data_IF_049923015878
#
_entry.id   IF_049923015878
#
_cell.length_a   1.000
_cell.length_b   1.000
_cell.length_c   1.000
_cell.angle_alpha   90.00
_cell.angle_beta   90.00
_cell.angle_gamma   90.00
#
_symmetry.space_group_name_H-M   'P 1'
#
loop_
_entity.id
_entity.type
_entity.pdbx_description
1 polymer ?
#
# COMPACT_ATOMS: atom_id res chain seq x y z
N UNK A 1 3.84 17.98 24.01
CA UNK A 1 4.02 17.33 22.95
C UNK A 1 3.40 15.94 23.83
N UNK A 2 2.58 15.25 24.72
CA UNK A 2 2.84 14.10 25.02
C UNK A 2 3.27 12.79 24.42
N UNK A 3 3.66 11.79 25.08
CA UNK A 3 4.73 10.45 24.11
C UNK A 3 3.56 9.84 22.84
N UNK A 4 2.46 9.79 22.93
CA UNK A 4 1.65 9.22 21.82
C UNK A 4 1.54 10.31 20.93
N UNK A 5 0.84 11.22 21.04
CA UNK A 5 1.37 12.40 19.86
C UNK A 5 2.54 12.74 18.82
N UNK A 6 3.88 12.07 19.60
CA UNK A 6 4.72 12.42 19.20
C UNK A 6 5.34 11.02 18.16
N UNK A 7 4.83 9.67 18.93
CA UNK A 7 4.53 8.73 18.05
C UNK A 7 3.77 8.84 17.02
N UNK A 8 2.54 9.21 17.14
CA UNK A 8 1.80 9.21 15.77
C UNK A 8 2.74 10.06 14.54
N UNK A 9 2.81 11.41 15.18
CA UNK A 9 4.01 12.27 14.18
C UNK A 9 4.69 11.47 13.82
N UNK A 10 5.75 10.30 14.09
CA UNK A 10 6.80 9.94 13.50
C UNK A 10 6.47 8.66 12.95
N UNK A 11 5.50 7.89 13.35
CA UNK A 11 4.44 6.93 12.06
C UNK A 11 4.11 7.72 10.89
N UNK A 12 2.90 8.50 11.00
CA UNK A 12 2.87 9.53 9.87
C UNK A 12 4.16 10.26 8.66
N UNK A 13 5.05 10.70 9.46
CA UNK A 13 6.25 10.93 8.92
C UNK A 13 6.99 9.68 8.12
N UNK A 14 6.54 8.71 8.70
CA UNK A 14 7.21 7.55 7.92
C UNK A 14 6.99 7.22 6.86
N UNK A 15 5.09 7.26 6.72
CA UNK A 15 4.34 6.43 5.92
C UNK A 15 4.74 7.87 5.01
N UNK A 16 4.50 8.89 4.71
CA UNK A 16 4.89 10.17 3.93
C UNK A 16 6.48 9.78 3.24
N UNK A 17 6.92 10.31 4.23
CA UNK A 17 8.55 9.73 3.68
C UNK A 17 8.50 8.05 2.23
N UNK A 18 8.03 7.00 3.03
CA UNK A 18 8.01 5.87 2.13
C UNK A 18 6.90 5.83 1.15
N UNK A 19 6.01 6.43 1.16
CA UNK A 19 4.67 6.65 0.14
C UNK A 19 5.30 7.56 -1.11
N UNK A 20 5.71 8.98 -0.95
CA UNK A 20 6.56 9.21 -2.11
C UNK A 20 8.13 9.12 -2.35
N UNK A 21 8.87 8.41 -1.50
CA UNK A 21 10.35 8.41 -1.72
C UNK A 21 9.95 6.82 -2.61
N UNK A 22 9.80 6.15 -2.34
CA UNK A 22 9.46 4.38 -3.13
C UNK A 22 8.15 4.91 -4.41
N UNK A 23 7.38 5.31 -4.02
CA UNK A 23 6.09 5.76 -5.24
C UNK A 23 7.22 6.23 -6.58
N UNK A 24 7.87 7.27 -6.24
CA UNK A 24 8.80 7.93 -6.82
C UNK A 24 10.01 7.06 -7.83
N UNK A 25 10.18 5.79 -6.75
CA UNK A 25 11.08 4.97 -7.47
C UNK A 25 10.73 3.92 -8.38
N UNK A 26 9.57 3.51 -7.97
CA UNK A 26 8.62 2.45 -8.54
C UNK A 26 8.37 3.70 -10.04
N UNK A 27 7.76 4.63 -10.41
CA UNK A 27 7.80 5.11 -11.73
C UNK A 27 9.22 5.04 -12.46
N UNK A 28 10.12 6.63 -11.75
CA UNK A 28 11.37 6.05 -12.31
C UNK A 28 12.20 4.85 -12.59
N UNK A 29 12.31 3.96 -12.05
CA UNK A 29 12.81 2.99 -12.32
C UNK A 29 12.56 2.17 -12.90
N UNK A 30 10.78 1.31 -12.56
CA UNK A 30 10.30 0.72 -12.92
C UNK A 30 9.22 0.78 -14.24
N UNK A 31 9.08 1.53 -14.02
CA UNK A 31 7.59 2.10 -14.87
C UNK A 31 6.08 1.86 -14.47
N UNK A 32 6.09 1.37 -13.22
CA UNK A 32 5.16 0.48 -12.73
C UNK A 32 4.60 2.19 -11.99
N UNK A 33 3.81 2.56 -12.81
CA UNK A 33 2.79 3.26 -12.23
C UNK A 33 1.39 3.19 -11.13
N UNK A 34 0.87 2.18 -11.39
CA UNK A 34 0.02 1.42 -10.59
C UNK A 34 0.59 1.93 -9.02
N UNK A 35 1.65 1.14 -8.81
CA UNK A 35 2.36 0.91 -7.36
C UNK A 35 2.53 2.32 -7.22
N UNK A 36 3.34 2.87 -8.14
CA UNK A 36 3.99 4.34 -7.82
C UNK A 36 2.81 5.58 -7.65
N UNK A 37 1.78 5.69 -8.01
CA UNK A 37 0.87 6.57 -8.04
C UNK A 37 0.25 6.44 -7.09
N UNK A 38 -0.01 4.85 -6.47
CA UNK A 38 -0.88 4.74 -5.28
C UNK A 38 -0.15 4.83 -4.17
N UNK A 39 1.43 4.48 -4.03
CA UNK A 39 2.05 5.16 -2.96
C UNK A 39 2.15 6.33 -2.82
N UNK A 40 2.04 7.51 -3.87
CA UNK A 40 1.49 9.16 -3.58
C UNK A 40 0.28 9.21 -3.36
N UNK A 41 -0.60 8.58 -3.15
CA UNK A 41 -2.23 8.96 -3.09
C UNK A 41 -2.02 8.46 -1.38
N UNK A 42 -1.49 7.31 -0.96
CA UNK A 42 -1.38 7.28 0.18
C UNK A 42 -0.44 7.90 0.91
N UNK A 43 0.94 8.48 0.64
CA UNK A 43 1.52 9.73 1.23
C UNK A 43 1.02 10.97 1.14
N UNK A 44 -0.32 11.19 -0.19
CA UNK A 44 -0.64 12.38 0.28
C UNK A 44 -1.85 12.47 1.35
N UNK A 45 -2.23 11.31 1.13
CA UNK A 45 -3.84 11.34 2.67
C UNK A 45 -2.81 11.64 3.72
N UNK A 46 -1.80 10.88 4.10
CA UNK A 46 -1.28 10.75 5.78
C UNK A 46 -0.51 12.80 5.31
N UNK A 47 -0.33 13.08 3.90
CA UNK A 47 0.22 14.88 4.63
C UNK A 47 -0.97 15.98 4.53
N UNK A 48 -2.42 15.37 3.86
CA UNK A 48 -3.32 16.25 4.17
C UNK A 48 -3.94 15.87 6.11
N UNK A 49 -3.62 14.63 6.20
CA UNK A 49 -4.10 14.39 7.89
C UNK A 49 -2.92 15.40 8.94
N UNK A 50 -1.70 15.27 8.34
CA UNK A 50 -0.93 16.25 9.15
C UNK A 50 -0.68 16.74 9.17
N UNK A 51 -1.01 18.12 7.96
CA UNK A 51 -1.45 19.64 7.78
C UNK A 51 -2.52 19.88 9.00
N UNK A 52 -3.94 18.93 8.80
CA UNK A 52 -4.75 19.16 9.27
C UNK A 52 -4.92 19.05 10.89
N UNK A 53 -4.34 18.35 11.20
CA UNK A 53 -3.52 17.82 12.68
C UNK A 53 -3.11 19.01 13.42
N UNK A 54 -2.06 19.81 11.92
CA UNK A 54 -1.31 20.42 12.88
C UNK A 54 -1.67 21.73 13.16
N UNK A 55 -2.83 22.22 12.21
CA UNK A 55 -3.75 23.69 12.16
C UNK A 55 -4.98 23.45 12.62
N UNK A 56 -4.91 22.05 13.49
CA UNK A 56 -6.24 21.81 14.52
C UNK A 56 -7.56 22.15 13.81
N UNK A 57 -7.32 21.69 12.57
CA UNK A 57 -8.58 21.91 11.24
C UNK A 57 -9.86 21.06 12.17
N UNK A 58 -11.28 21.94 11.49
CA UNK A 58 -12.28 21.03 11.92
C UNK A 58 -12.45 19.65 10.42
N UNK A 59 -13.58 19.00 11.26
CA UNK A 59 -13.61 17.53 10.55
C UNK A 59 -14.64 18.19 9.18
N UNK A 60 -15.43 19.17 9.84
CA UNK A 60 -16.07 20.06 8.30
C UNK A 60 -15.19 20.10 7.24
N UNK A 61 -13.67 20.21 7.36
CA UNK A 61 -12.55 21.20 6.60
C UNK A 61 -12.05 19.81 5.30
N UNK A 62 -12.44 20.67 3.86
CA UNK A 62 -12.06 20.57 2.59
C UNK A 62 -10.76 18.87 2.74
N UNK A 63 -10.03 19.65 3.72
CA UNK A 63 -8.25 19.05 3.99
C UNK A 63 -9.02 17.33 4.51
N UNK A 64 -10.10 17.45 5.57
CA UNK A 64 -10.02 16.16 6.22
C UNK A 64 -11.06 15.48 5.28
N UNK A 65 -11.35 16.26 4.57
CA UNK A 65 -12.71 15.32 3.58
C UNK A 65 -12.14 14.40 2.50
N UNK A 66 -10.61 15.09 2.61
CA UNK A 66 -9.88 14.87 0.80
C UNK A 66 -9.07 13.96 1.43
N UNK A 67 -8.53 13.63 3.01
CA UNK A 67 -7.87 12.73 3.23
C UNK A 67 -8.69 11.68 3.62
N UNK A 68 -10.30 11.54 4.38
CA UNK A 68 -10.56 10.27 4.25
C UNK A 68 -10.97 9.68 2.91
N UNK A 69 -11.45 10.53 1.21
CA UNK A 69 -11.59 10.08 0.31
C UNK A 69 -10.00 9.23 -0.02
N UNK A 70 -9.21 9.83 -0.05
CA UNK A 70 -7.62 9.08 -0.29
C UNK A 70 -7.68 7.94 0.46
N UNK A 71 -8.05 7.69 1.96
CA UNK A 71 -7.60 6.52 2.56
C UNK A 71 -8.92 5.50 2.43
N UNK A 72 -10.14 6.09 1.97
CA UNK A 72 -11.19 5.21 1.37
C UNK A 72 -10.67 4.60 -0.15
N UNK A 73 -10.18 5.45 -1.13
CA UNK A 73 -9.66 5.11 -1.96
C UNK A 73 -8.39 3.81 -1.64
N UNK A 74 -7.92 4.15 -1.11
CA UNK A 74 -6.72 3.33 -1.56
C UNK A 74 -7.12 1.84 -0.70
N UNK A 75 -7.69 1.85 0.25
CA UNK A 75 -8.38 0.35 0.87
C UNK A 75 -9.37 -0.22 0.74
N UNK A 76 -9.93 0.79 -0.27
CA UNK A 76 -11.00 -0.13 -1.46
C UNK A 76 -10.37 -0.88 -2.33
N UNK A 77 -9.55 -0.24 -3.67
CA UNK A 77 -9.06 -0.22 -4.59
C UNK A 77 -7.90 0.03 -4.87
N UNK A 78 -6.80 0.72 -3.82
CA UNK A 78 -5.63 1.02 -3.95
C UNK A 78 -5.10 0.17 -3.41
N UNK A 79 -4.57 0.05 -2.16
CA UNK A 79 -3.36 -1.46 -1.59
C UNK A 79 -4.34 -2.71 -1.81
N UNK A 80 -5.28 -2.85 -2.74
CA UNK A 80 -5.34 -3.91 -2.88
C UNK A 80 -5.61 -4.64 -4.23
N UNK A 81 -6.53 -3.86 -5.16
CA UNK A 81 -6.42 -4.06 -6.77
C UNK A 81 -5.36 -3.84 -7.09
N UNK A 82 -5.23 -2.72 -7.06
CA UNK A 82 -3.96 -1.69 -7.75
C UNK A 82 -2.43 -2.41 -7.47
N UNK A 83 -2.66 -2.69 -6.13
CA UNK A 83 -1.18 -3.37 -5.69
C UNK A 83 -0.95 -4.78 -6.19
N UNK A 84 -1.80 -5.46 -6.03
CA UNK A 84 -2.36 -6.81 -7.05
C UNK A 84 -1.54 -6.75 -8.47
N UNK A 85 -2.40 -5.69 -9.48
CA UNK A 85 -1.93 -5.75 -10.48
C UNK A 85 -0.68 -5.09 -10.51
N UNK A 86 -0.12 -4.09 -9.96
CA UNK A 86 1.36 -3.54 -10.04
C UNK A 86 2.52 -4.69 -9.55
N UNK A 87 2.27 -5.68 -9.04
CA UNK A 87 2.92 -6.68 -8.08
C UNK A 87 2.71 -7.61 -9.20
N UNK A 88 1.57 -7.98 -9.88
CA UNK A 88 1.72 -8.70 -11.23
C UNK A 88 2.93 -8.39 -12.22
N UNK A 89 3.40 -7.34 -12.57
CA UNK A 89 4.19 -7.32 -13.09
C UNK A 89 5.45 -8.15 -13.29
N UNK A 90 5.54 -8.78 -11.77
CA UNK A 90 7.07 -9.16 -11.25
C UNK A 90 6.51 -10.43 -11.10
N UNK A 91 5.38 -11.07 -10.39
CA UNK A 91 4.75 -12.05 -10.31
C UNK A 91 4.55 -12.87 -11.64
N UNK A 92 3.77 -12.57 -12.82
CA UNK A 92 3.46 -12.71 -14.13
C UNK A 92 3.97 -12.10 -14.79
N UNK A 93 4.35 -11.46 -15.01
CA UNK A 93 5.08 -10.65 -16.32
C UNK A 93 4.06 -9.88 -17.08
N UNK A 94 2.67 -9.39 -15.90
CA UNK A 94 1.65 -8.50 -16.58
C UNK A 94 2.13 -6.82 -16.87
N UNK A 95 1.64 -6.55 -17.46
CA UNK A 95 2.08 -5.40 -18.74
C UNK A 95 0.56 -4.88 -18.89
N UNK A 96 0.04 -4.13 -18.00
CA UNK A 96 -1.19 -3.43 -18.28
C UNK A 96 -0.88 -2.51 -19.24
N UNK A 97 -2.34 -2.20 -20.17
CA UNK A 97 -2.51 -1.33 -20.78
C UNK A 97 -2.59 -0.01 -20.30
N UNK A 98 -2.43 1.42 -20.87
CA UNK A 98 -2.75 2.84 -20.39
C UNK A 98 -4.30 2.70 -20.34
N UNK A 99 -5.28 2.51 -20.96
CA UNK A 99 -6.57 2.63 -20.60
C UNK A 99 -6.73 1.26 -19.65
N UNK A 100 -6.10 0.33 -18.87
CA UNK A 100 -6.45 -0.42 -17.91
C UNK A 100 -5.72 0.08 -16.65
N UNK A 101 -4.31 0.96 -16.68
CA UNK A 101 -4.37 1.90 -15.65
C UNK A 101 -5.09 3.01 -15.31
N UNK A 102 -5.48 3.85 -16.28
CA UNK A 102 -6.79 4.21 -16.36
C UNK A 102 -7.93 3.68 -15.67
N UNK A 103 -8.28 2.85 -15.81
CA UNK A 103 -10.02 2.60 -15.90
C UNK A 103 -9.73 2.08 -14.01
N UNK A 104 -8.41 1.24 -13.78
CA UNK A 104 -8.23 1.11 -12.46
C UNK A 104 -8.54 2.22 -11.27
N UNK A 105 -7.47 3.31 -11.79
CA UNK A 105 -7.62 4.18 -11.27
C UNK A 105 -9.03 5.19 -11.02
N UNK A 106 -9.64 5.18 -12.02
CA UNK A 106 -11.43 5.86 -11.92
C UNK A 106 -11.78 4.53 -11.17
N UNK A 107 -11.97 3.56 -11.48
CA UNK A 107 -12.64 2.89 -10.49
C UNK A 107 -12.46 2.97 -8.88
N UNK A 108 -10.90 3.01 -8.58
CA UNK A 108 -10.63 3.45 -7.54
C UNK A 108 -11.26 4.93 -6.75
N UNK A 109 -11.09 5.55 -7.76
CA UNK A 109 -11.97 7.23 -7.75
C UNK A 109 -13.45 6.92 -7.26
N UNK A 110 -14.36 6.27 -8.05
CA UNK A 110 -15.45 5.96 -7.76
C UNK A 110 -15.44 5.18 -6.10
N UNK A 111 -15.24 4.40 -6.03
CA UNK A 111 -15.56 3.50 -4.71
C UNK A 111 -14.40 4.44 -3.30
N UNK A 112 -13.75 5.03 -3.95
CA UNK A 112 -13.50 6.30 -2.50
C UNK A 112 -14.55 7.04 -2.22
N UNK A 113 -14.71 7.85 -3.37
CA UNK A 113 -16.31 8.93 -3.58
C UNK A 113 -17.51 8.03 -2.89
N UNK A 114 -17.88 7.02 -2.73
CA UNK A 114 -18.61 6.10 -2.37
C UNK A 114 -18.71 5.61 -1.18
N UNK A 115 -17.24 5.58 -0.96
CA UNK A 115 -17.13 5.00 0.53
C UNK A 115 -16.53 5.41 1.76
N UNK A 116 -16.04 7.29 1.22
CA UNK A 116 -15.97 7.93 2.11
C UNK A 116 -17.30 8.76 2.84
N UNK A 117 -18.48 8.47 2.76
CA UNK A 117 -19.94 8.80 3.29
C UNK A 117 -20.04 8.15 4.19
N UNK A 118 -19.26 6.81 4.79
CA UNK A 118 -19.53 6.03 5.62
C UNK A 118 -18.63 6.30 6.46
N UNK A 119 -17.56 7.64 6.45
CA UNK A 119 -16.47 7.31 7.73
C UNK A 119 -16.91 8.11 8.70
N UNK A 120 -18.08 8.20 9.03
CA UNK A 120 -18.93 9.26 10.60
C UNK A 120 -19.44 7.98 11.32
N UNK A 121 -19.69 6.92 10.72
CA UNK A 121 -20.40 6.09 11.06
C UNK A 121 -20.43 4.68 10.78
N UNK A 122 -19.87 3.47 11.61
CA UNK A 122 -20.18 2.30 11.80
C UNK A 122 -21.16 2.16 10.81
N UNK A 123 -20.61 1.52 9.14
CA UNK A 123 -21.71 0.87 8.64
C UNK A 123 -20.90 -0.43 8.08
N UNK A 124 -21.77 -1.99 8.47
CA UNK A 124 -21.56 -3.19 8.34
C UNK A 124 -20.85 -3.56 6.91
N UNK A 125 -21.84 -3.15 6.17
CA UNK A 125 -21.55 -3.26 4.74
C UNK A 125 -20.45 -2.80 4.04
N UNK A 126 -19.51 -1.99 4.45
CA UNK A 126 -18.29 -1.06 3.73
C UNK A 126 -16.93 -1.39 4.82
N UNK A 127 -17.67 -1.74 6.23
CA UNK A 127 -16.56 -2.31 6.93
C UNK A 127 -16.22 -3.66 6.09
N UNK A 128 -17.34 -5.06 6.59
CA UNK A 128 -17.15 -6.19 5.46
C UNK A 128 -16.34 -5.94 4.77
N UNK A 129 -16.50 -5.07 3.10
CA UNK A 129 -15.84 -4.80 1.51
C UNK A 129 -14.62 -4.60 2.32
N UNK A 130 -14.09 -4.05 2.90
CA UNK A 130 -12.65 -3.38 3.27
C UNK A 130 -12.37 -4.87 3.81
N UNK A 131 -12.33 -5.55 4.75
CA UNK A 131 -11.96 -6.59 5.25
C UNK A 131 -11.86 -7.60 4.44
N UNK A 132 -13.16 -8.13 3.44
CA UNK A 132 -13.24 -9.21 2.05
C UNK A 132 -11.97 -8.81 1.42
N UNK A 133 -11.66 -7.75 0.84
CA UNK A 133 -10.73 -6.92 -0.05
C UNK A 133 -9.21 -6.98 0.42
N UNK A 134 -9.26 -6.77 1.87
CA UNK A 134 -7.84 -6.61 2.49
C UNK A 134 -7.65 -8.42 2.76
N UNK A 135 -8.43 -9.55 2.81
CA UNK A 135 -8.43 -10.67 3.41
C UNK A 135 -7.56 -11.47 1.59
N UNK A 136 -8.68 -11.18 0.71
CA UNK A 136 -8.14 -11.23 -0.66
C UNK A 136 -6.71 -10.71 -1.39
N UNK A 137 -6.60 -9.74 -0.89
CA UNK A 137 -5.01 -9.52 -1.42
C UNK A 137 -4.17 -9.82 -0.43
N UNK A 138 -4.40 -10.56 0.94
CA UNK A 138 -3.42 -11.01 1.58
C UNK A 138 -2.91 -12.11 1.49
N UNK A 139 -4.23 -12.62 0.38
CA UNK A 139 -3.53 -14.46 0.09
C UNK A 139 -2.93 -13.94 -0.99
N UNK A 140 -3.06 -13.30 -1.81
CA UNK A 140 -1.91 -12.78 -2.72
C UNK A 140 -0.63 -12.37 -2.56
N UNK A 141 -0.75 -11.56 -1.30
CA UNK A 141 0.52 -10.89 -0.72
C UNK A 141 1.37 -12.68 -0.51
N UNK A 142 0.85 -13.40 0.16
CA UNK A 142 1.15 -14.73 0.63
C UNK A 142 2.20 -15.42 -0.34
N UNK A 143 0.98 -15.74 -1.38
CA UNK A 143 1.48 -16.06 -2.30
C UNK A 143 2.87 -15.47 -3.26
N UNK A 144 3.15 -13.44 -3.05
CA UNK A 144 4.04 -12.97 -3.82
C UNK A 144 5.14 -13.38 -2.65
N UNK A 145 5.00 -13.79 -1.09
CA UNK A 145 6.07 -13.80 -0.51
C UNK A 145 6.80 -15.32 -0.96
N UNK A 146 5.77 -16.17 -1.10
CA UNK A 146 6.13 -17.68 -1.34
C UNK A 146 6.90 -17.57 -3.04
N UNK A 147 6.78 -16.44 -3.55
CA UNK A 147 7.59 -16.42 -4.69
C UNK A 147 9.07 -15.76 -4.31
N UNK A 148 9.21 -14.87 -3.44
CA UNK A 148 10.71 -14.21 -2.85
C UNK A 148 11.25 -15.60 -2.37
N UNK A 149 9.98 -16.43 -1.30
CA UNK A 149 11.21 -17.52 -1.05
C UNK A 149 11.66 -18.68 -1.96
N UNK A 150 10.58 -18.61 -3.16
CA UNK A 150 11.35 -19.89 -3.99
C UNK A 150 12.64 -19.25 -4.67
N UNK A 151 12.91 -17.91 -4.69
CA UNK A 151 13.72 -17.37 -5.44
C UNK A 151 14.94 -16.94 -4.58
N UNK A 152 15.27 -17.39 -3.30
CA UNK A 152 16.04 -17.22 -2.36
C UNK A 152 15.85 -16.03 -1.68
N UNK A 153 14.90 -15.26 -2.08
CA UNK A 153 15.23 -14.13 -0.63
C UNK A 153 13.85 -14.17 0.28
N UNK A 154 14.36 -15.17 1.38
CA UNK A 154 13.89 -15.32 2.41
C UNK A 154 13.66 -13.94 3.37
N UNK A 155 14.72 -13.16 3.57
CA UNK A 155 14.70 -12.57 4.61
C UNK A 155 13.51 -11.22 3.91
N UNK A 156 13.39 -10.86 2.68
CA UNK A 156 12.22 -10.10 2.35
C UNK A 156 11.32 -10.94 2.09
N UNK A 157 10.88 -12.33 1.91
CA UNK A 157 10.05 -13.19 2.07
C UNK A 157 9.25 -12.85 3.62
N UNK A 158 9.85 -13.07 4.50
CA UNK A 158 9.91 -12.76 5.92
C UNK A 158 8.69 -12.05 6.25
N UNK A 159 10.15 -10.49 6.00
CA UNK A 159 9.53 -9.20 5.95
C UNK A 159 8.15 -9.07 5.36
N UNK A 160 7.92 -9.02 4.30
CA UNK A 160 6.99 -9.48 3.47
C UNK A 160 5.41 -9.86 4.19
N UNK A 161 5.66 -11.16 4.34
CA UNK A 161 4.63 -11.66 5.46
C UNK A 161 4.20 -11.26 6.77
N UNK A 162 5.23 -10.87 7.70
CA UNK A 162 5.30 -9.66 8.73
C UNK A 162 4.48 -8.39 8.48
N UNK A 163 4.98 -7.80 7.16
CA UNK A 163 4.39 -7.00 7.10
C UNK A 163 2.60 -7.05 6.62
N UNK A 164 2.25 -8.04 5.98
CA UNK A 164 1.14 -8.57 5.39
C UNK A 164 0.39 -8.78 6.67
N UNK A 165 0.88 -9.15 7.74
CA UNK A 165 -0.23 -9.81 9.19
C UNK A 165 -0.16 -8.66 9.63
N UNK A 166 0.56 -7.25 9.70
CA UNK A 166 0.21 -6.10 10.25
C UNK A 166 -0.86 -5.42 9.53
N UNK A 167 -0.82 -5.59 8.53
CA UNK A 167 -1.97 -4.88 7.70
C UNK A 167 -3.18 -5.48 7.91
N UNK A 168 -3.09 -7.22 7.89
CA UNK A 168 -3.98 -7.57 7.98
C UNK A 168 -5.14 -7.47 9.93
N UNK A 169 -4.03 -7.00 10.37
CA UNK A 169 -4.71 -7.01 11.86
C UNK A 169 -4.95 -5.17 12.42
N UNK A 170 -4.27 -4.75 11.28
CA UNK A 170 -4.93 -3.29 11.15
C UNK A 170 -6.40 -3.17 10.68
N UNK A 171 -6.59 -3.72 9.63
CA UNK A 171 -7.74 -3.68 8.72
C UNK A 171 -9.30 -4.72 9.62
N UNK A 172 -8.94 -5.58 10.13
CA UNK A 172 -10.20 -6.03 11.14
C UNK A 172 -10.19 -5.28 12.53
N UNK A 173 -9.08 -4.62 12.90
CA UNK A 173 -9.11 -3.58 14.18
C UNK A 173 -9.79 -2.25 13.83
N UNK A 174 -9.54 -1.97 12.24
CA UNK A 174 -10.15 -0.68 11.98
C UNK A 174 -11.67 -0.28 12.15
N UNK A 175 -12.53 -1.32 11.80
CA UNK A 175 -13.86 -1.09 12.18
C UNK A 175 -14.71 -1.95 13.05
N UNK A 176 -13.79 -3.59 13.39
CA UNK A 176 -14.49 -4.59 13.79
C UNK A 176 -14.22 -4.05 15.63
N UNK A 177 -12.76 -4.15 15.66
CA UNK A 177 -12.43 -4.43 16.98
C UNK A 177 -11.83 -3.34 17.59
N UNK A 178 -12.05 -1.81 18.11
CA UNK A 178 -11.54 -0.90 18.59
C UNK A 178 -10.64 -1.30 19.73
N UNK A 179 -9.51 -0.62 19.92
CA UNK A 179 -8.46 -0.81 20.72
C UNK A 179 -8.85 -1.01 21.95
N UNK A 180 -8.96 -1.43 23.14
CA UNK A 180 -9.07 -0.67 24.56
C UNK A 180 -8.32 0.38 24.77
N UNK A 181 -8.79 1.00 25.71
CA UNK A 181 -8.08 2.42 26.38
C UNK A 181 -7.63 2.97 24.98
N UNK A 182 -7.45 3.19 23.61
CA UNK A 182 -7.42 4.28 23.10
C UNK A 182 -8.58 5.37 23.03
N UNK A 183 -7.99 6.80 23.05
CA UNK A 183 -8.01 7.71 23.08
C UNK A 183 -9.22 8.19 22.04
N UNK A 184 -10.89 9.49 22.00
CA UNK A 184 -11.45 9.51 21.50
C UNK A 184 -11.07 9.64 19.81
N UNK A 185 -9.97 10.54 19.87
CA UNK A 185 -9.15 10.22 18.05
C UNK A 185 -8.65 9.06 17.94
N UNK A 186 -8.35 8.08 18.47
CA UNK A 186 -8.27 7.08 17.88
C UNK A 186 -6.43 6.88 17.95
N UNK A 187 -5.71 7.58 18.98
CA UNK A 187 -4.46 7.99 18.69
C UNK A 187 -3.38 6.74 18.67
N UNK A 188 -3.97 5.63 19.34
CA UNK A 188 -2.86 4.93 19.18
C UNK A 188 -3.27 3.57 17.94
N UNK A 189 -4.28 3.73 17.61
CA UNK A 189 -4.70 2.71 16.63
C UNK A 189 -4.57 3.48 15.25
N UNK A 190 -4.19 4.93 15.15
CA UNK A 190 -3.49 5.18 13.99
C UNK A 190 -2.38 5.56 13.98
N UNK A 191 -1.66 5.71 15.28
CA UNK A 191 -0.45 5.71 14.79
C UNK A 191 0.44 3.91 14.82
N UNK A 192 -0.10 3.09 15.25
CA UNK A 192 -0.01 1.59 14.94
C UNK A 192 -0.31 1.29 13.10
N UNK A 193 -1.55 1.87 13.01
CA UNK A 193 -1.84 2.05 11.01
C UNK A 193 -1.25 2.40 10.30
N UNK A 194 -0.55 3.93 10.68
CA UNK A 194 0.11 4.64 9.88
C UNK A 194 1.90 3.80 9.80
N UNK A 195 2.20 3.55 11.67
CA UNK A 195 3.52 2.60 11.00
C UNK A 195 3.54 1.76 10.02
N UNK A 196 2.22 0.76 10.07
CA UNK A 196 2.22 -0.06 9.77
C UNK A 196 1.78 -0.10 7.97
N UNK A 197 1.15 0.76 7.46
CA UNK A 197 1.50 1.37 6.57
C UNK A 197 2.79 2.03 5.58
N UNK A 198 3.69 2.47 6.39
CA UNK A 198 4.82 2.93 6.07
C UNK A 198 5.66 1.87 5.92
N UNK A 199 5.31 0.82 6.94
CA UNK A 199 5.98 -0.52 6.46
C UNK A 199 5.74 -1.36 5.31
N UNK A 200 4.61 -1.28 4.94
CA UNK A 200 4.35 -2.27 4.08
C UNK A 200 4.72 -1.48 2.80
N UNK A 201 4.47 -0.20 2.48
CA UNK A 201 4.98 1.00 1.48
C UNK A 201 6.61 0.14 1.60
N UNK A 202 7.30 0.42 2.47
CA UNK A 202 8.76 0.09 2.41
C UNK A 202 9.28 -0.93 2.20
N UNK A 203 8.27 -2.16 2.50
CA UNK A 203 8.93 -3.56 1.77
C UNK A 203 8.56 -4.22 1.12
N UNK A 204 7.25 -3.84 0.54
CA UNK A 204 6.79 -4.08 -0.36
C UNK A 204 7.38 -3.89 -1.48
N UNK A 205 8.38 -2.83 -1.98
CA UNK A 205 9.23 -2.27 -2.83
C UNK A 205 10.46 -2.76 -2.44
N UNK A 206 11.01 -2.85 -1.42
CA UNK A 206 12.22 -3.96 -1.32
C UNK A 206 12.06 -5.42 -2.35
N UNK A 207 10.80 -5.70 -1.65
CA UNK A 207 10.37 -7.10 -2.07
C UNK A 207 10.28 -7.16 -3.43
N UNK A 208 9.57 -6.17 -4.21
CA UNK A 208 9.36 -6.18 -5.88
C UNK A 208 10.79 -5.90 -6.35
N UNK A 209 11.72 -5.09 -5.26
CA UNK A 209 13.13 -5.11 -6.64
C UNK A 209 13.46 -6.21 -6.58
N UNK A 210 13.55 -6.83 -5.48
CA UNK A 210 14.20 -8.49 -5.77
C UNK A 210 13.65 -9.14 -6.46
N UNK A 211 11.95 -9.91 -6.48
CA UNK A 211 11.60 -10.25 -7.88
C UNK A 211 11.97 -9.69 -9.00
N UNK A 212 12.58 -8.49 -9.55
CA UNK A 212 12.15 -7.86 -10.72
C UNK A 212 13.77 -8.53 -11.05
N UNK A 213 14.64 -7.99 -9.88
CA UNK A 213 15.90 -8.36 -10.17
C UNK A 213 16.54 -9.87 -10.58
N UNK A 214 15.75 -10.68 -10.02
CA UNK A 214 15.54 -12.00 -10.04
C UNK A 214 15.24 -12.24 -11.55
N UNK A 215 14.34 -11.71 -12.78
CA UNK A 215 13.70 -11.56 -13.31
C UNK A 215 14.54 -11.46 -14.82
N UNK A 216 15.10 -9.92 -14.17
CA UNK A 216 16.06 -9.44 -15.13
C UNK A 216 17.40 -10.47 -15.31
N UNK A 217 17.69 -11.32 -14.27
CA UNK A 217 18.94 -12.17 -14.44
C UNK A 217 18.55 -13.11 -15.09
N UNK A 218 17.33 -13.59 -14.65
CA UNK A 218 16.66 -14.88 -15.40
C UNK A 218 16.77 -14.53 -17.14
N UNK A 219 16.51 -14.05 -17.18
CA UNK A 219 15.88 -13.44 -18.58
C UNK A 219 17.37 -12.76 -19.57
N UNK A 220 18.67 -12.64 -18.80
CA UNK A 220 19.68 -12.19 -19.62
C UNK A 220 20.67 -13.77 -19.78
N UNK A 221 20.28 -14.49 -18.97
CA UNK A 221 21.14 -16.03 -19.43
C UNK A 221 20.25 -16.25 -20.52
N UNK A 222 19.54 -16.29 -21.27
CA UNK A 222 19.61 -17.26 -22.44
C UNK A 222 20.11 -16.59 -24.07
N UNK A 223 19.94 -15.07 -23.53
CA UNK A 223 20.37 -14.15 -24.09
C UNK A 223 22.06 -14.49 -24.67
N UNK A 224 22.60 -14.59 -23.56
CA UNK A 224 24.40 -14.86 -23.55
C UNK A 224 24.71 -15.75 -24.29
N UNK A 225 23.65 -17.05 -24.00
CA UNK A 225 23.99 -18.44 -24.24
C UNK A 225 23.75 -18.25 -25.85
N UNK A 226 22.82 -17.67 -27.00
CA UNK A 226 23.06 -17.61 -28.39
C UNK A 226 23.65 -16.64 -28.52
N UNK A 227 23.98 -15.77 -27.90
CA UNK A 227 25.57 -14.64 -28.24
C UNK A 227 26.50 -15.49 -28.51
N UNK A 228 27.23 -16.28 -27.41
CA UNK A 228 28.13 -16.85 -27.64
C UNK A 228 28.13 -18.40 -28.79
N UNK A 229 26.61 -18.69 -28.92
CA UNK A 229 26.91 -19.64 -29.76
C UNK A 229 26.52 -19.12 -30.91
N UNK A 230 26.67 -18.02 -31.24
CA UNK A 230 26.54 -17.52 -33.01
C UNK A 230 27.78 -17.26 -33.14
N UNK A 231 29.01 -16.71 -32.13
CA UNK A 231 30.37 -16.37 -32.60
C UNK A 231 31.24 -17.84 -32.54
N UNK A 232 30.89 -19.20 -32.30
CA UNK A 232 31.51 -20.08 -32.56
C UNK A 232 31.60 -20.75 -33.94
#
# INVERSE_FOLDING_TARGET
MELKELLFMIADLWMIFAGFFYGWKFIRRYQNYLLGLEWMIVATSGTNFLIWSAIKGSENSPMFTFACFLDAFSRSVGITLILVMGLMRVTHRYKPTIATDIGVFVLATVAGLYFQQFHAHFALGPATYYVVVNVATSLFLIYFAGRLWAVGEKVKAAGTLAATAAGFAIAITYDFFPIPGDDELRTIFYTAALATWGTQLWMYFLAYRALHNHNEAADARPARREQSAAGA
#
